data_IF_426548677186
#
_entry.id   IF_426548677186
#
_cell.length_a   1.000
_cell.length_b   1.000
_cell.length_c   1.000
_cell.angle_alpha   90.00
_cell.angle_beta   90.00
_cell.angle_gamma   90.00
#
_symmetry.space_group_name_H-M   'P 1'
#
loop_
_entity.id
_entity.type
_entity.pdbx_description
1 polymer ?
#
# COMPACT_ATOMS: atom_id res chain seq x y z
N UNK A 1 -12.08 -1.27 4.35
CA UNK A 1 -13.16 -0.29 4.65
C UNK A 1 -14.27 -1.55 4.73
N UNK A 2 -15.22 -0.91 5.55
CA UNK A 2 -16.76 -1.60 5.68
C UNK A 2 -17.31 -1.32 4.85
N UNK A 3 -18.09 -2.02 4.46
CA UNK A 3 -19.16 -1.84 2.92
C UNK A 3 -20.30 -0.89 3.30
N UNK A 4 -20.51 -0.37 4.56
CA UNK A 4 -21.11 0.54 4.94
C UNK A 4 -20.61 2.21 4.47
N UNK A 5 -19.22 1.86 4.57
CA UNK A 5 -18.38 3.47 4.68
C UNK A 5 -17.92 3.50 3.09
N UNK A 6 -17.76 2.45 2.01
CA UNK A 6 -17.85 2.16 0.95
C UNK A 6 -19.28 3.10 0.19
N UNK A 7 -20.17 2.61 0.60
CA UNK A 7 -21.31 3.12 -0.05
C UNK A 7 -21.71 4.43 0.43
N UNK A 8 -20.96 4.88 1.76
CA UNK A 8 -21.05 6.56 1.90
C UNK A 8 -20.30 7.05 1.10
N UNK A 9 -19.10 6.73 1.09
CA UNK A 9 -18.03 7.26 0.06
C UNK A 9 -18.31 7.52 -1.55
N UNK A 10 -18.92 6.25 -2.32
CA UNK A 10 -19.76 6.22 -3.30
C UNK A 10 -20.98 7.42 -3.48
N UNK A 11 -21.46 7.57 -2.55
CA UNK A 11 -22.79 8.61 -2.49
C UNK A 11 -21.82 9.91 -2.44
N UNK A 12 -20.80 10.15 -1.73
CA UNK A 12 -20.35 11.21 -1.56
C UNK A 12 -19.76 11.71 -2.60
N UNK A 13 -18.84 10.85 -3.72
CA UNK A 13 -18.52 11.08 -4.88
C UNK A 13 -19.82 11.31 -5.91
N UNK A 14 -20.79 10.99 -5.72
CA UNK A 14 -21.99 11.22 -6.70
C UNK A 14 -22.76 12.70 -5.88
N UNK A 15 -22.29 13.11 -5.38
CA UNK A 15 -22.69 14.97 -4.72
C UNK A 15 -23.37 14.62 -3.45
N UNK A 16 -24.14 13.60 -3.16
CA UNK A 16 -24.72 13.32 -2.34
C UNK A 16 -24.06 13.90 -0.73
N UNK A 17 -24.73 14.50 0.31
CA UNK A 17 -24.70 14.98 1.84
C UNK A 17 -24.54 13.70 2.06
N UNK A 18 -23.96 13.49 3.03
CA UNK A 18 -23.90 12.22 4.23
C UNK A 18 -24.68 13.32 5.48
N UNK A 19 -25.23 12.48 6.40
CA UNK A 19 -25.64 13.38 8.28
C UNK A 19 -24.68 13.63 8.63
N UNK A 20 -23.24 12.94 8.65
CA UNK A 20 -22.07 13.45 9.43
C UNK A 20 -21.07 13.47 8.62
N UNK A 21 -19.82 13.88 9.00
CA UNK A 21 -18.32 14.19 8.23
C UNK A 21 -17.10 12.98 8.80
N UNK A 22 -17.58 12.44 7.52
CA UNK A 22 -15.98 11.33 7.77
C UNK A 22 -14.93 11.43 7.49
N UNK A 23 -14.01 10.96 8.27
CA UNK A 23 -12.53 11.09 8.40
C UNK A 23 -12.02 9.63 7.76
N UNK A 24 -11.06 10.07 6.66
CA UNK A 24 -10.45 8.87 5.51
C UNK A 24 -8.94 9.37 5.53
N UNK A 25 -8.69 8.05 6.07
CA UNK A 25 -6.84 8.13 6.24
C UNK A 25 -6.66 6.91 5.04
N UNK A 26 -5.22 7.26 4.69
CA UNK A 26 -4.22 6.67 3.96
C UNK A 26 -3.45 5.40 5.06
N UNK A 27 -3.93 4.03 4.65
CA UNK A 27 -3.64 2.82 5.69
C UNK A 27 -2.25 2.68 4.52
N UNK A 28 -1.36 2.27 4.91
CA UNK A 28 0.47 1.79 4.55
C UNK A 28 1.15 1.31 5.15
N UNK A 29 1.87 1.01 4.36
CA UNK A 29 3.11 -0.23 5.13
C UNK A 29 4.42 1.04 5.89
N UNK A 30 4.18 1.95 5.55
CA UNK A 30 5.21 3.46 5.80
C UNK A 30 5.16 3.20 7.46
N UNK A 31 4.03 3.20 7.75
CA UNK A 31 3.47 3.60 9.63
C UNK A 31 3.52 2.43 10.49
N UNK A 32 2.72 1.43 9.73
CA UNK A 32 1.67 0.48 10.37
C UNK A 32 2.35 -0.70 11.12
N UNK A 33 3.27 -1.42 10.22
CA UNK A 33 4.20 -2.34 10.97
C UNK A 33 5.00 -1.44 12.04
N UNK A 34 5.63 -0.56 12.07
CA UNK A 34 6.19 -0.14 13.44
C UNK A 34 5.14 0.39 14.62
N UNK A 35 3.78 0.77 14.04
CA UNK A 35 3.13 1.23 15.34
C UNK A 35 2.58 -0.34 15.61
N UNK A 36 2.01 -1.41 14.90
CA UNK A 36 2.19 -2.91 15.70
C UNK A 36 3.03 -3.75 16.27
N UNK A 37 4.37 -2.89 16.03
CA UNK A 37 5.64 -3.32 16.74
C UNK A 37 5.52 -4.71 16.13
N UNK A 38 6.14 -4.82 14.99
CA UNK A 38 6.44 -5.54 13.85
C UNK A 38 7.40 -4.93 12.75
N UNK A 39 8.62 -5.90 12.34
CA UNK A 39 9.42 -5.50 11.12
C UNK A 39 8.49 -4.92 10.14
N UNK A 40 9.26 -4.29 9.32
CA UNK A 40 8.82 -3.64 7.99
C UNK A 40 8.84 -4.91 7.13
N UNK A 41 10.01 -5.51 7.10
CA UNK A 41 10.09 -7.72 6.37
C UNK A 41 9.01 -8.43 6.76
N UNK A 42 8.92 -8.25 8.12
CA UNK A 42 7.48 -9.50 8.75
C UNK A 42 6.32 -8.72 8.26
N UNK A 43 6.23 -7.54 7.84
CA UNK A 43 4.40 -7.06 7.31
C UNK A 43 4.50 -7.24 6.31
N UNK A 44 5.47 -7.62 5.07
CA UNK A 44 5.50 -7.79 4.24
C UNK A 44 5.85 -9.62 3.71
N UNK A 45 6.35 -10.09 4.18
CA UNK A 45 6.70 -11.79 4.36
C UNK A 45 5.78 -12.34 4.83
N UNK A 46 4.84 -11.88 5.96
CA UNK A 46 3.75 -12.63 6.55
C UNK A 46 2.78 -12.34 6.50
N UNK A 47 1.78 -13.30 5.58
CA UNK A 47 0.32 -12.86 6.04
C UNK A 47 -0.61 -13.07 7.38
N UNK A 48 0.01 -13.42 7.83
CA UNK A 48 -0.54 -13.78 9.22
C UNK A 48 -0.32 -12.53 9.86
N UNK A 49 1.01 -12.10 10.03
CA UNK A 49 1.18 -10.34 10.66
C UNK A 49 0.83 -9.34 9.95
N UNK A 50 0.70 -9.47 8.76
CA UNK A 50 -0.11 -9.06 7.81
C UNK A 50 -1.36 -8.44 8.19
N UNK A 51 -2.31 -9.65 8.17
CA UNK A 51 -3.66 -9.35 8.82
C UNK A 51 -3.97 -8.67 10.22
N UNK A 52 -3.21 -9.75 11.01
CA UNK A 52 -2.95 -9.31 12.08
C UNK A 52 -2.98 -7.84 12.53
N UNK A 53 -2.32 -6.78 11.92
CA UNK A 53 -1.64 -5.46 11.75
C UNK A 53 -2.67 -4.79 11.27
N UNK A 54 -3.31 -5.24 10.18
CA UNK A 54 -4.64 -4.56 9.49
C UNK A 54 -5.86 -4.49 10.46
N UNK A 55 -6.43 -5.64 11.08
CA UNK A 55 -7.46 -6.06 12.04
C UNK A 55 -7.07 -5.29 13.21
N UNK A 56 -5.74 -5.25 13.50
CA UNK A 56 -5.76 -4.52 14.52
C UNK A 56 -6.18 -2.89 14.03
N UNK A 57 -5.62 -2.42 13.56
CA UNK A 57 -5.98 -0.72 13.39
C UNK A 57 -7.21 -0.69 13.01
N UNK A 58 -8.15 -1.32 12.08
CA UNK A 58 -9.65 -0.87 11.78
C UNK A 58 -10.22 -1.52 13.22
N UNK A 59 -9.74 -2.29 14.32
CA UNK A 59 -10.23 -2.64 15.59
C UNK A 59 -10.42 -1.17 16.62
N UNK A 60 -9.08 -0.59 16.02
CA UNK A 60 -8.59 0.62 16.96
C UNK A 60 -9.24 2.29 16.75
N UNK A 61 -9.64 1.67 15.14
CA UNK A 61 -10.38 3.16 14.74
C UNK A 61 -10.70 2.75 14.18
N UNK A 62 -12.50 2.07 14.61
CA UNK A 62 -13.88 1.72 14.18
C UNK A 62 -14.34 2.72 13.34
N UNK A 63 -14.47 3.66 13.48
CA UNK A 63 -14.89 4.85 12.50
C UNK A 63 -14.37 5.75 11.75
N UNK A 64 -12.69 5.73 11.73
CA UNK A 64 -11.68 6.08 10.56
C UNK A 64 -11.84 4.84 8.86
N UNK A 65 -12.66 6.15 7.96
CA UNK A 65 -11.99 5.03 6.93
C UNK A 65 -10.80 5.05 6.60
N UNK A 66 -10.38 3.83 6.62
CA UNK A 66 -8.87 3.36 5.99
C UNK A 66 -8.79 3.00 4.63
N UNK A 67 -7.96 3.49 3.88
CA UNK A 67 -8.04 3.36 2.45
C UNK A 67 -6.52 3.44 1.86
N UNK A 68 -6.27 2.54 0.68
CA UNK A 68 -6.78 1.53 0.69
C UNK A 68 -6.69 0.08 1.65
N UNK A 69 -7.98 -0.35 2.26
CA UNK A 69 -7.67 -0.92 3.35
C UNK A 69 -7.49 -2.82 3.07
N UNK A 70 -6.64 -3.29 3.75
CA UNK A 70 -5.78 -4.68 3.14
C UNK A 70 -5.46 -4.96 1.97
N UNK A 71 -4.28 -3.63 1.98
CA UNK A 71 -3.23 -3.39 0.77
C UNK A 71 -1.91 -3.74 0.92
N UNK A 72 -0.78 -4.85 0.93
CA UNK A 72 0.42 -4.05 1.15
C UNK A 72 1.08 -3.80 -0.15
N UNK A 73 1.48 -2.30 0.12
CA UNK A 73 1.79 -1.23 -0.98
C UNK A 73 3.71 -1.69 -0.52
N UNK A 74 4.13 -1.59 -1.87
CA UNK A 74 5.71 -2.30 -1.88
C UNK A 74 6.20 -0.62 -1.93
N UNK A 75 5.98 0.49 -1.46
CA UNK A 75 6.97 1.71 -1.85
C UNK A 75 7.14 1.91 -3.63
N UNK A 76 6.10 1.93 -4.10
CA UNK A 76 5.88 1.90 -5.34
C UNK A 76 6.69 0.98 -6.42
N UNK A 77 7.68 0.44 -6.17
CA UNK A 77 8.46 -0.93 -6.51
C UNK A 77 8.03 -1.68 -7.31
N UNK A 78 7.07 -2.07 -7.14
CA UNK A 78 6.07 -2.81 -8.46
C UNK A 78 6.29 -2.43 -9.82
N UNK A 79 6.20 -1.01 -10.11
CA UNK A 79 6.17 -0.64 -11.59
C UNK A 79 7.95 -0.42 -11.81
N UNK A 80 9.20 0.23 -11.16
CA UNK A 80 10.16 -0.38 -11.81
C UNK A 80 10.66 -1.78 -11.91
N UNK A 81 10.21 -2.62 -11.34
CA UNK A 81 10.46 -4.29 -11.46
C UNK A 81 9.60 -4.59 -12.50
N UNK A 82 8.66 -4.09 -13.12
CA UNK A 82 8.00 -4.26 -14.47
C UNK A 82 9.60 -4.45 -15.93
N UNK A 83 10.25 -2.94 -15.27
CA UNK A 83 11.19 -2.41 -16.28
C UNK A 83 12.43 -3.59 -15.68
N UNK A 84 12.49 -4.12 -15.13
CA UNK A 84 13.29 -5.51 -14.35
C UNK A 84 14.40 -5.10 -13.53
N UNK A 85 13.94 -3.87 -12.73
CA UNK A 85 14.69 -3.78 -11.52
C UNK A 85 14.28 -4.96 -10.19
N UNK A 86 15.45 -4.97 -10.14
CA UNK A 86 14.75 -6.06 -8.56
C UNK A 86 14.73 -4.81 -7.16
N UNK A 87 13.58 -5.69 -6.57
CA UNK A 87 13.46 -5.56 -5.29
C UNK A 87 13.92 -5.59 -4.07
N UNK A 88 14.48 -4.95 -3.38
CA UNK A 88 15.52 -4.89 -2.44
C UNK A 88 14.34 -4.70 -0.86
N UNK A 89 14.61 -5.68 -0.25
CA UNK A 89 13.96 -5.83 1.14
C UNK A 89 14.79 -5.59 2.37
N UNK A 90 14.70 -4.63 3.01
CA UNK A 90 15.18 -4.50 4.34
C UNK A 90 14.58 -5.18 5.84
N UNK A 91 15.23 -5.56 6.49
CA UNK A 91 14.35 -5.61 8.19
C UNK A 91 13.59 -4.59 8.47
N UNK A 92 14.19 -3.46 8.72
CA UNK A 92 13.11 -2.09 8.27
C UNK A 92 13.13 -1.02 7.95
N UNK A 93 13.07 -1.19 6.57
CA UNK A 93 13.02 0.11 5.87
C UNK A 93 12.15 -0.41 4.66
N UNK A 94 11.32 0.52 4.40
CA UNK A 94 10.77 0.37 2.99
C UNK A 94 11.41 -0.10 1.88
N UNK A 95 10.40 -1.40 0.70
CA UNK A 95 11.09 -1.80 -0.20
C UNK A 95 12.02 -1.08 -0.81
N UNK A 96 13.11 -1.29 -1.65
CA UNK A 96 13.96 -0.29 -2.51
C UNK A 96 14.24 -0.84 -3.97
N UNK A 97 13.67 -0.05 -5.16
CA UNK A 97 14.14 -0.57 -6.25
C UNK A 97 16.05 -0.85 -6.56
N UNK A 98 16.01 -1.44 -7.25
CA UNK A 98 17.78 -1.44 -7.79
C UNK A 98 18.30 -0.68 -8.55
N UNK A 99 19.29 0.09 -8.33
CA UNK A 99 19.29 0.71 -9.84
C UNK A 99 19.89 0.17 -11.34
N UNK A 100 19.50 0.43 -12.11
CA UNK A 100 19.42 0.05 -13.53
C UNK A 100 19.67 0.46 -14.65
N UNK A 101 19.81 1.65 -14.51
CA UNK A 101 20.42 2.81 -15.46
C UNK A 101 21.41 3.61 -15.21
N UNK A 102 22.74 3.44 -15.95
CA UNK A 102 23.82 4.44 -15.58
C UNK A 102 24.02 5.76 -16.27
N UNK A 103 23.43 5.51 -17.60
CA UNK A 103 23.42 6.65 -18.49
C UNK A 103 22.16 7.05 -19.11
N UNK A 104 21.76 7.61 -19.93
CA UNK A 104 20.44 8.03 -20.33
C UNK A 104 20.21 6.84 -21.76
N UNK A 105 21.60 6.79 -22.06
CA UNK A 105 20.95 5.88 -23.52
C UNK A 105 20.25 4.55 -23.39
N UNK A 106 20.95 3.86 -21.66
CA UNK A 106 20.36 2.73 -21.05
C UNK A 106 18.60 2.62 -21.14
N UNK A 107 18.30 4.23 -20.99
CA UNK A 107 16.14 4.45 -21.53
C UNK A 107 16.03 3.31 -22.29
N UNK A 108 16.45 3.17 -23.93
CA UNK A 108 16.30 2.69 -25.25
C UNK A 108 15.98 0.73 -24.86
N UNK A 109 16.57 0.35 -23.85
CA UNK A 109 17.02 -1.01 -23.80
C UNK A 109 15.93 -1.00 -22.61
N UNK A 110 15.02 -0.92 -22.23
CA UNK A 110 14.37 -0.91 -21.07
C UNK A 110 13.25 -1.80 -21.83
N UNK A 111 13.38 -3.07 -20.84
CA UNK A 111 11.83 -3.99 -21.59
C UNK A 111 10.06 -3.10 -21.17
N UNK A 112 9.44 -3.43 -22.17
CA UNK A 112 8.26 -2.64 -22.18
C UNK A 112 7.72 -3.45 -21.10
N UNK A 113 6.95 -2.88 -20.07
CA UNK A 113 5.82 -3.60 -19.31
C UNK A 113 5.19 -4.15 -19.94
N UNK A 114 4.57 -5.78 -19.58
CA UNK A 114 3.40 -6.69 -19.96
C UNK A 114 2.36 -6.09 -18.95
N UNK A 115 1.22 -5.46 -19.15
CA UNK A 115 0.21 -5.14 -17.92
C UNK A 115 -0.97 -6.19 -17.64
N UNK A 116 -1.00 -7.09 -18.79
CA UNK A 116 -1.91 -8.28 -19.35
C UNK A 116 -1.86 -9.46 -18.55
N UNK A 117 -0.40 -9.66 -18.09
CA UNK A 117 -0.02 -10.80 -17.33
C UNK A 117 0.55 -10.76 -16.34
#
# INVERSE_FOLDING_TARGET
MRNSSWNDLLSMIDGKKLNYRPSGFIIDSPWLPGWCGITTLDYYASDEKWLKANIMAAQTFPDVWFMPGFWSEYGMCTEPSAFGSRLIFLENTLPHAEKILHDIADVDRLPQPNVRT
#
